data_IF_712923582295
#
_entry.id   IF_712923582295
#
_cell.length_a   1.000
_cell.length_b   1.000
_cell.length_c   1.000
_cell.angle_alpha   90.00
_cell.angle_beta   90.00
_cell.angle_gamma   90.00
#
_symmetry.space_group_name_H-M   'P 1'
#
loop_
_entity.id
_entity.type
_entity.pdbx_description
1 polymer ?
#
# COMPACT_ATOMS: atom_id res chain seq x y z
N UNK A 1 60.04 28.52 6.35
CA UNK A 1 58.84 29.82 6.05
C UNK A 1 57.20 29.33 5.52
N UNK A 2 56.48 30.09 5.75
CA UNK A 2 55.02 29.94 6.27
C UNK A 2 53.98 30.07 4.83
N UNK A 3 52.76 29.28 5.77
CA UNK A 3 51.24 30.22 5.24
C UNK A 3 51.12 29.50 3.98
N UNK A 4 49.58 29.85 3.20
CA UNK A 4 48.82 30.21 3.17
C UNK A 4 47.64 29.42 2.98
N UNK A 5 46.96 28.82 3.32
CA UNK A 5 45.17 29.31 3.21
C UNK A 5 44.75 28.11 1.83
N UNK A 6 43.91 27.51 2.12
CA UNK A 6 42.13 27.51 1.77
C UNK A 6 41.49 26.51 2.87
N UNK A 7 41.16 26.96 3.31
CA UNK A 7 39.66 27.46 3.45
C UNK A 7 39.03 27.34 2.17
N UNK A 8 38.06 26.04 2.24
CA UNK A 8 36.93 25.45 1.87
C UNK A 8 36.04 24.94 2.64
N UNK A 9 35.01 26.15 3.05
CA UNK A 9 33.40 25.18 3.09
C UNK A 9 33.64 24.24 3.49
N UNK A 10 33.68 24.11 5.00
CA UNK A 10 32.80 23.18 5.85
C UNK A 10 31.38 23.65 6.45
N UNK A 11 30.40 23.90 5.68
CA UNK A 11 29.10 24.08 5.65
C UNK A 11 28.68 23.53 4.72
N UNK A 12 28.21 22.07 4.77
CA UNK A 12 27.10 20.84 4.12
C UNK A 12 27.29 19.29 4.71
N UNK A 13 28.30 19.22 5.58
CA UNK A 13 28.45 17.48 5.65
C UNK A 13 27.20 17.83 6.98
N UNK A 14 25.85 17.04 6.35
CA UNK A 14 25.06 16.80 7.44
C UNK A 14 26.01 15.23 8.53
N UNK A 15 26.46 15.42 9.66
CA UNK A 15 26.90 13.94 10.29
C UNK A 15 25.84 13.25 10.64
N UNK A 16 25.78 12.23 9.82
CA UNK A 16 25.21 11.13 9.80
C UNK A 16 26.49 10.00 10.62
N UNK A 17 26.39 9.77 11.76
CA UNK A 17 27.69 9.31 12.43
C UNK A 17 26.66 7.91 12.00
N UNK A 18 27.40 6.92 11.05
CA UNK A 18 27.62 5.62 10.73
C UNK A 18 28.72 4.80 11.11
N UNK A 19 28.13 3.79 11.73
CA UNK A 19 29.13 2.77 12.37
C UNK A 19 28.80 1.36 11.58
N UNK A 20 29.82 0.87 11.39
CA UNK A 20 29.61 -0.68 10.79
C UNK A 20 29.98 -1.69 11.91
N UNK A 21 29.37 -2.51 12.12
CA UNK A 21 29.90 -3.82 12.90
C UNK A 21 29.31 -4.99 12.15
N UNK A 22 30.24 -5.74 11.93
CA UNK A 22 29.96 -6.93 11.41
C UNK A 22 29.97 -8.09 12.41
N UNK A 23 29.13 -9.56 12.30
CA UNK A 23 29.01 -10.89 12.60
C UNK A 23 29.08 -11.37 11.93
N UNK A 24 30.16 -12.33 12.17
CA UNK A 24 30.65 -13.97 11.01
C UNK A 24 29.76 -14.67 11.20
N UNK A 25 29.14 -15.28 12.26
CA UNK A 25 28.38 -16.23 12.54
C UNK A 25 26.96 -15.57 12.26
N UNK A 26 26.43 -16.14 11.06
CA UNK A 26 24.88 -15.81 10.04
C UNK A 26 23.57 -16.17 11.16
N UNK A 27 23.97 -17.17 12.37
CA UNK A 27 22.93 -17.63 13.07
C UNK A 27 22.62 -16.38 14.31
N UNK A 28 23.83 -15.52 14.49
CA UNK A 28 23.98 -14.83 15.55
C UNK A 28 23.72 -13.20 14.90
N UNK A 29 23.35 -12.86 13.75
CA UNK A 29 23.01 -11.51 13.47
C UNK A 29 22.12 -11.31 13.83
N UNK A 30 21.21 -12.07 14.27
CA UNK A 30 19.93 -11.40 14.76
C UNK A 30 20.03 -11.22 16.28
N UNK A 31 20.10 -12.11 17.19
CA UNK A 31 20.42 -12.27 18.71
C UNK A 31 21.48 -11.18 18.89
N UNK A 32 22.18 -11.32 18.60
CA UNK A 32 23.81 -9.90 18.87
C UNK A 32 23.48 -8.54 18.05
N UNK A 33 22.68 -8.51 17.35
CA UNK A 33 22.10 -7.01 16.62
C UNK A 33 20.83 -6.40 17.97
N UNK A 34 20.13 -7.39 18.09
CA UNK A 34 18.96 -7.08 19.22
C UNK A 34 19.14 -6.50 20.48
N UNK A 35 20.85 -7.11 20.81
CA UNK A 35 21.05 -6.93 22.42
C UNK A 35 22.34 -5.80 21.95
N UNK A 36 22.98 -5.79 21.22
CA UNK A 36 23.33 -4.17 20.50
C UNK A 36 22.38 -3.22 20.85
N UNK A 37 21.54 -3.29 20.05
CA UNK A 37 20.31 -2.20 19.83
C UNK A 37 19.79 -2.07 21.30
N UNK A 38 19.46 -2.79 22.57
CA UNK A 38 19.22 -2.87 23.95
C UNK A 38 20.02 -2.30 24.80
N UNK A 39 21.83 -2.66 24.43
CA UNK A 39 22.68 -2.00 25.05
C UNK A 39 22.65 -0.34 24.68
N UNK A 40 22.56 -0.30 23.42
CA UNK A 40 22.98 1.34 23.08
C UNK A 40 21.86 2.31 23.76
N UNK A 41 20.57 1.38 23.80
CA UNK A 41 18.99 1.84 24.36
C UNK A 41 19.81 2.01 26.04
N UNK A 42 20.42 1.68 26.53
CA UNK A 42 20.74 1.92 27.92
C UNK A 42 21.81 3.13 27.70
N UNK A 43 22.26 2.97 26.85
CA UNK A 43 23.11 4.35 26.90
C UNK A 43 22.74 5.95 26.55
N UNK A 44 21.41 5.49 25.54
CA UNK A 44 20.67 6.96 24.70
C UNK A 44 19.76 6.77 24.55
N UNK A 45 18.70 7.37 25.66
CA UNK A 45 17.37 6.90 25.61
C UNK A 45 16.92 7.42 24.50
N UNK A 46 16.18 6.57 23.43
CA UNK A 46 15.70 6.73 21.85
C UNK A 46 14.17 5.86 21.68
N UNK A 47 13.69 6.38 20.92
CA UNK A 47 12.86 5.40 20.28
C UNK A 47 13.19 4.78 19.02
N UNK A 48 12.98 3.28 18.49
CA UNK A 48 13.39 2.72 17.11
C UNK A 48 12.27 3.27 16.31
N UNK A 49 13.04 3.97 15.47
CA UNK A 49 11.76 4.82 14.17
C UNK A 49 11.29 3.46 13.12
N UNK A 50 12.58 2.88 12.71
CA UNK A 50 12.10 1.67 11.78
C UNK A 50 13.08 0.71 11.61
N UNK A 51 12.51 -0.24 11.67
CA UNK A 51 13.03 -1.74 11.79
C UNK A 51 12.71 -2.47 10.02
N UNK A 52 14.20 -2.59 9.17
CA UNK A 52 14.11 -3.70 8.14
C UNK A 52 14.52 -4.68 8.50
N UNK A 53 13.70 -5.92 7.78
CA UNK A 53 14.40 -7.52 7.89
C UNK A 53 14.43 -8.09 6.56
N UNK A 54 15.43 -8.28 6.12
CA UNK A 54 15.30 -9.31 4.89
C UNK A 54 13.96 -10.72 5.45
N UNK A 55 13.42 -11.31 4.60
CA UNK A 55 12.82 -12.45 4.92
C UNK A 55 13.41 -14.06 4.98
N UNK A 56 14.43 -13.43 4.58
CA UNK A 56 15.44 -14.78 3.97
C UNK A 56 15.23 -15.20 6.07
N UNK A 57 15.79 -13.89 6.77
CA UNK A 57 15.60 -14.75 8.49
C UNK A 57 14.98 -15.80 9.00
N UNK A 58 13.48 -15.96 8.24
CA UNK A 58 12.33 -16.55 8.54
C UNK A 58 12.76 -17.79 7.44
N UNK A 59 13.77 -18.34 6.91
CA UNK A 59 13.37 -19.08 6.27
C UNK A 59 13.76 -20.88 6.83
N UNK A 60 13.94 -21.13 7.83
CA UNK A 60 14.12 -21.50 8.37
C UNK A 60 12.92 -21.74 9.84
N UNK A 61 12.05 -22.93 10.05
CA UNK A 61 11.39 -22.73 11.19
C UNK A 61 11.33 -22.35 12.46
N UNK A 62 12.55 -23.62 12.95
CA UNK A 62 13.07 -23.25 14.53
C UNK A 62 13.91 -21.89 14.75
N UNK A 63 14.72 -21.46 13.90
CA UNK A 63 15.29 -20.17 13.80
C UNK A 63 14.51 -19.39 13.37
N UNK A 64 13.46 -19.00 12.62
CA UNK A 64 12.54 -17.82 12.61
C UNK A 64 11.86 -17.52 13.55
N UNK A 65 10.93 -18.99 14.28
CA UNK A 65 10.55 -18.96 15.75
C UNK A 65 11.20 -17.84 16.64
N UNK A 66 12.83 -18.25 16.74
CA UNK A 66 13.62 -17.99 17.94
C UNK A 66 14.21 -15.99 17.39
N UNK A 67 14.09 -16.47 15.79
CA UNK A 67 14.37 -14.41 15.17
C UNK A 67 13.62 -13.39 15.91
N UNK A 68 12.10 -13.95 15.38
CA UNK A 68 10.95 -13.68 15.34
C UNK A 68 10.55 -12.87 17.14
N UNK A 69 11.09 -14.17 18.16
CA UNK A 69 10.86 -13.86 19.47
C UNK A 69 12.41 -12.54 20.25
N UNK A 70 13.31 -12.40 19.67
CA UNK A 70 14.05 -11.90 20.21
C UNK A 70 13.94 -10.48 18.98
N UNK A 71 13.98 -10.68 18.05
CA UNK A 71 13.44 -9.13 17.48
C UNK A 71 12.16 -8.25 17.94
N UNK A 72 11.24 -8.82 18.89
CA UNK A 72 9.84 -8.91 19.62
C UNK A 72 10.39 -8.10 20.67
N UNK A 73 11.70 -8.49 21.41
CA UNK A 73 12.33 -7.49 22.39
C UNK A 73 12.38 -6.42 22.29
N UNK A 74 12.35 -5.79 21.15
CA UNK A 74 12.62 -4.31 20.76
C UNK A 74 11.61 -3.36 20.90
N UNK A 75 10.27 -4.64 21.17
CA UNK A 75 8.98 -3.64 21.46
C UNK A 75 8.05 -2.92 20.97
N UNK A 76 8.55 -1.66 20.62
CA UNK A 76 8.23 -1.29 19.29
C UNK A 76 8.99 -0.01 18.10
N UNK A 77 8.52 -0.12 17.58
CA UNK A 77 8.90 1.03 16.40
C UNK A 77 7.53 1.60 15.53
N UNK A 78 7.87 2.62 15.24
CA UNK A 78 6.95 3.20 13.95
C UNK A 78 6.83 2.34 12.83
N UNK A 79 8.28 1.96 11.89
CA UNK A 79 7.88 1.35 10.96
C UNK A 79 8.26 -0.08 10.88
N UNK A 80 7.88 -1.25 10.31
CA UNK A 80 8.32 -2.37 10.30
C UNK A 80 8.78 -2.31 8.27
N UNK A 81 9.50 -2.83 8.22
CA UNK A 81 9.79 -3.12 6.63
C UNK A 81 10.04 -4.59 6.65
N UNK A 82 9.72 -5.69 5.83
CA UNK A 82 10.12 -7.15 5.42
C UNK A 82 10.29 -7.09 4.11
N UNK A 83 11.40 -7.40 3.35
CA UNK A 83 11.78 -7.18 2.19
C UNK A 83 11.93 -8.52 1.77
N UNK A 84 11.35 -9.02 0.82
CA UNK A 84 11.22 -10.82 0.14
C UNK A 84 12.65 -10.88 -0.70
N UNK A 85 13.32 -11.89 -0.74
CA UNK A 85 14.09 -12.36 -1.57
C UNK A 85 13.80 -12.65 -2.78
N UNK A 86 14.03 -11.50 -4.06
CA UNK A 86 13.50 -12.03 -5.10
C UNK A 86 14.76 -12.79 -5.92
N UNK A 87 14.34 -14.45 -5.48
CA UNK A 87 15.07 -15.48 -6.33
C UNK A 87 14.24 -15.06 -7.87
N UNK A 88 15.20 -15.16 -8.83
CA UNK A 88 14.54 -14.73 -10.55
C UNK A 88 13.96 -15.43 -11.07
N UNK A 89 13.15 -16.51 -10.07
CA UNK A 89 11.94 -17.42 -10.71
C UNK A 89 10.34 -16.86 -10.31
N UNK A 90 9.94 -16.97 -11.37
CA UNK A 90 8.49 -16.08 -11.20
C UNK A 90 7.42 -17.66 -10.84
N UNK A 91 7.85 -18.11 -10.11
CA UNK A 91 6.99 -19.34 -9.43
C UNK A 91 6.92 -19.59 -7.62
N UNK A 92 7.78 -19.06 -7.11
CA UNK A 92 8.44 -19.69 -5.78
C UNK A 92 7.81 -18.23 -4.66
N UNK A 93 6.29 -18.37 -4.75
CA UNK A 93 5.55 -17.93 -3.66
C UNK A 93 6.28 -17.94 -2.69
N UNK A 94 7.05 -17.26 -1.71
CA UNK A 94 7.79 -16.90 -0.46
C UNK A 94 6.78 -16.94 0.33
N UNK A 95 5.98 -18.19 0.80
CA UNK A 95 5.14 -17.59 1.99
C UNK A 95 5.61 -17.62 3.12
N UNK A 96 5.68 -16.74 4.05
CA UNK A 96 6.01 -16.14 4.99
C UNK A 96 5.64 -17.40 6.35
N UNK A 97 6.76 -17.80 7.06
CA UNK A 97 6.52 -18.78 7.50
C UNK A 97 5.89 -18.17 8.77
N UNK A 98 5.59 -18.69 10.06
CA UNK A 98 5.70 -18.75 11.44
C UNK A 98 6.19 -17.24 12.09
N UNK A 99 7.16 -17.28 11.90
CA UNK A 99 8.17 -16.15 12.45
C UNK A 99 7.45 -14.62 12.18
N UNK A 100 7.18 -14.76 11.31
CA UNK A 100 6.79 -13.31 10.71
C UNK A 100 5.66 -12.56 11.64
N UNK A 101 4.34 -13.59 11.47
CA UNK A 101 3.65 -13.58 11.88
C UNK A 101 3.38 -13.24 13.83
N UNK A 102 4.39 -14.09 14.33
CA UNK A 102 5.18 -13.65 15.77
C UNK A 102 5.33 -12.75 15.47
N UNK A 103 6.11 -11.97 14.61
CA UNK A 103 7.07 -10.23 14.79
C UNK A 103 5.52 -10.17 14.92
N UNK A 104 4.50 -9.67 13.79
CA UNK A 104 3.60 -8.89 13.68
C UNK A 104 2.74 -8.95 14.58
N UNK A 105 2.34 -9.69 15.45
CA UNK A 105 1.82 -10.01 16.81
C UNK A 105 2.15 -9.47 18.09
N UNK A 106 3.49 -9.57 18.28
CA UNK A 106 4.58 -8.83 19.17
C UNK A 106 4.87 -8.07 19.14
N UNK A 107 5.40 -7.21 18.19
CA UNK A 107 5.88 -6.12 17.79
C UNK A 107 4.85 -4.77 17.47
N UNK A 108 5.38 -3.88 19.03
CA UNK A 108 4.16 -2.80 18.50
C UNK A 108 4.32 -1.52 17.44
N UNK A 109 3.82 -0.95 16.34
CA UNK A 109 3.80 -0.48 15.58
C UNK A 109 3.13 0.65 15.14
N UNK A 110 3.10 1.61 15.16
CA UNK A 110 2.38 3.09 15.58
C UNK A 110 1.82 3.49 13.79
N UNK A 111 3.25 3.35 13.12
CA UNK A 111 2.82 4.39 12.02
C UNK A 111 2.08 3.36 10.73
N UNK A 112 3.83 2.42 9.81
CA UNK A 112 3.45 1.54 9.19
C UNK A 112 4.03 0.51 8.84
N UNK A 113 3.24 -0.62 8.19
CA UNK A 113 3.84 -1.71 8.26
C UNK A 113 4.24 -1.95 6.38
N UNK A 114 5.33 -2.28 6.13
CA UNK A 114 5.33 -2.56 4.94
C UNK A 114 6.24 -3.77 4.57
N UNK A 115 5.32 -5.07 3.66
CA UNK A 115 5.72 -6.38 3.38
C UNK A 115 5.80 -6.29 1.79
N UNK A 116 7.30 -6.78 1.42
CA UNK A 116 6.93 -7.16 -0.35
C UNK A 116 7.75 -8.37 -0.51
N UNK A 117 7.10 -8.48 -1.27
CA UNK A 117 7.07 -9.69 -1.98
C UNK A 117 7.49 -11.59 -1.30
N UNK A 118 6.66 -11.30 -0.39
CA UNK A 118 5.85 -12.13 0.59
C UNK A 118 4.94 -12.49 0.82
N UNK A 119 3.95 -13.31 1.10
CA UNK A 119 2.55 -13.64 1.69
C UNK A 119 2.70 -13.77 3.22
N UNK A 120 1.84 -13.02 4.34
CA UNK A 120 1.55 -13.67 5.39
C UNK A 120 0.71 -14.83 5.48
N UNK A 121 1.10 -16.00 6.71
CA UNK A 121 -0.35 -17.10 6.70
C UNK A 121 -1.61 -15.94 6.81
N UNK A 122 -2.65 -16.98 7.24
CA UNK A 122 -3.51 -16.80 7.50
C UNK A 122 -3.89 -16.61 8.92
N UNK A 123 -3.02 -16.62 9.74
CA UNK A 123 -3.13 -16.87 11.62
C UNK A 123 -2.71 -15.23 12.06
N UNK A 124 -2.39 -14.34 10.73
CA UNK A 124 -2.29 -12.68 10.94
C UNK A 124 -2.96 -11.78 11.74
N UNK A 125 -2.61 -11.74 12.74
CA UNK A 125 -3.90 -10.67 13.41
C UNK A 125 -4.68 -9.39 12.28
N UNK A 126 -5.40 -9.73 11.95
CA UNK A 126 -5.99 -8.20 10.75
C UNK A 126 -6.52 -7.33 11.51
N UNK A 127 -7.06 -7.54 12.76
CA UNK A 127 -7.42 -6.63 13.09
C UNK A 127 -6.57 -5.70 14.14
N UNK A 128 -5.36 -6.29 14.64
CA UNK A 128 -4.39 -5.49 15.10
C UNK A 128 -3.84 -4.57 13.55
N UNK A 129 -3.71 -5.22 12.39
CA UNK A 129 -3.19 -4.03 11.38
C UNK A 129 -3.79 -2.95 10.77
N UNK A 130 -4.88 -3.25 11.00
CA UNK A 130 -6.20 -2.17 10.61
C UNK A 130 -5.88 -1.15 11.32
N UNK A 131 -5.44 -1.11 12.85
CA UNK A 131 -5.57 0.29 13.32
C UNK A 131 -4.17 0.93 13.04
N UNK A 132 -3.69 0.19 12.43
CA UNK A 132 -1.82 0.97 11.57
C UNK A 132 -2.32 1.88 10.62
N UNK A 133 -1.59 3.18 10.46
CA UNK A 133 -2.19 4.02 9.96
C UNK A 133 -1.71 3.94 7.79
N UNK A 134 -0.85 2.98 7.47
CA UNK A 134 -0.21 2.81 6.45
C UNK A 134 -0.38 1.13 6.36
N UNK A 135 -0.21 0.50 5.38
CA UNK A 135 -0.13 -0.67 5.58
C UNK A 135 -0.06 -1.45 4.08
N UNK A 136 1.27 -2.23 3.46
CA UNK A 136 1.66 -2.85 2.46
C UNK A 136 1.99 -4.01 2.35
N UNK A 137 0.98 -4.94 1.99
CA UNK A 137 1.51 -6.56 2.19
C UNK A 137 0.68 -7.20 1.05
N UNK A 138 1.54 -8.71 1.01
CA UNK A 138 0.47 -9.43 -0.33
C UNK A 138 -0.25 -10.54 0.70
N UNK A 139 -1.21 -10.91 0.34
CA UNK A 139 -2.01 -12.11 0.43
C UNK A 139 -2.43 -12.86 -0.28
N UNK A 140 -2.34 -14.41 -0.13
CA UNK A 140 -2.59 -15.07 -0.97
C UNK A 140 -4.20 -15.60 -1.49
N UNK A 141 -5.10 -15.35 -0.42
CA UNK A 141 -5.94 -14.74 -1.02
C UNK A 141 -7.44 -14.25 0.56
N UNK A 142 -7.60 -13.38 -0.08
CA UNK A 142 -8.58 -12.96 1.28
C UNK A 142 -10.44 -12.83 0.40
N UNK A 143 -10.84 -12.74 1.40
CA UNK A 143 -12.46 -13.17 0.90
C UNK A 143 -12.47 -11.16 1.54
N UNK A 144 -14.11 -10.77 0.40
CA UNK A 144 -14.22 -9.16 0.23
C UNK A 144 -14.49 -8.78 1.91
N UNK A 145 -14.83 -9.46 2.70
CA UNK A 145 -15.28 -9.16 4.17
C UNK A 145 -14.14 -9.08 4.82
N UNK A 146 -13.24 -9.98 4.82
CA UNK A 146 -11.85 -9.46 5.46
C UNK A 146 -10.89 -8.58 4.96
N UNK A 147 -11.34 -8.51 3.55
CA UNK A 147 -10.44 -7.50 3.16
C UNK A 147 -11.07 -5.99 3.77
N UNK A 148 -12.08 -6.30 3.85
CA UNK A 148 -12.85 -4.71 5.11
C UNK A 148 -12.26 -4.33 5.82
N UNK A 149 -11.96 -5.56 6.82
CA UNK A 149 -12.06 -5.75 8.10
C UNK A 149 -10.40 -5.56 8.50
N UNK A 150 -9.58 -5.80 7.42
CA UNK A 150 -8.02 -5.70 7.61
C UNK A 150 -7.63 -4.50 6.78
N UNK A 151 -8.48 -3.42 5.95
CA UNK A 151 -7.92 -2.52 5.70
C UNK A 151 -8.11 -1.31 6.84
N UNK A 152 -6.78 -0.70 6.94
CA UNK A 152 -6.44 0.58 7.41
C UNK A 152 -6.97 1.66 6.88
N UNK A 153 -6.34 2.83 7.24
CA UNK A 153 -6.21 3.95 6.82
C UNK A 153 -5.78 3.72 5.38
N UNK A 154 -4.45 3.64 5.22
CA UNK A 154 -4.06 3.51 3.73
C UNK A 154 -3.24 2.45 3.63
N UNK A 155 -4.08 1.49 2.76
CA UNK A 155 -3.76 0.30 2.50
C UNK A 155 -3.33 0.23 1.38
N UNK A 156 -2.60 -0.73 0.58
CA UNK A 156 -2.32 -1.87 -0.68
C UNK A 156 -1.77 -3.07 -0.54
N UNK A 157 -2.77 -3.37 -1.28
CA UNK A 157 -2.56 -5.15 -0.93
C UNK A 157 -2.21 -5.90 -2.40
N UNK A 158 -1.37 -6.67 -2.67
CA UNK A 158 -1.27 -7.61 -3.55
C UNK A 158 -2.38 -8.91 -2.96
N UNK A 159 -3.35 -8.90 -4.39
CA UNK A 159 -3.92 -10.47 -4.17
C UNK A 159 -4.57 -10.85 -5.57
N UNK A 160 -3.66 -11.85 -5.16
CA UNK A 160 -3.31 -12.11 -7.06
C UNK A 160 -4.34 -12.75 -7.18
N UNK A 161 -5.49 -13.54 -6.49
CA UNK A 161 -6.83 -14.29 -7.16
C UNK A 161 -7.95 -13.80 -6.89
N UNK A 162 -7.98 -11.92 -7.01
CA UNK A 162 -9.38 -11.72 -6.73
C UNK A 162 -10.06 -10.73 -7.80
N UNK A 163 -11.44 -11.36 -7.97
CA UNK A 163 -12.03 -11.24 -9.26
C UNK A 163 -12.73 -10.00 -9.27
N UNK A 164 -13.04 -9.48 -10.28
CA UNK A 164 -14.43 -8.19 -10.49
C UNK A 164 -15.33 -8.42 -9.63
N UNK A 165 -16.27 -9.81 -9.69
CA UNK A 165 -16.88 -10.48 -8.85
C UNK A 165 -17.13 -9.68 -7.21
N UNK A 166 -15.48 -10.21 -6.68
CA UNK A 166 -15.17 -10.14 -5.17
C UNK A 166 -15.28 -8.67 -4.70
N UNK A 167 -14.53 -7.59 -6.04
CA UNK A 167 -14.42 -6.08 -5.52
C UNK A 167 -15.64 -5.71 -6.03
N UNK A 168 -16.74 -6.40 -6.78
CA UNK A 168 -18.47 -5.92 -6.63
C UNK A 168 -18.91 -6.12 -5.14
N UNK A 169 -18.54 -7.62 -4.55
CA UNK A 169 -19.18 -8.10 -3.02
C UNK A 169 -18.00 -6.73 -2.05
N UNK A 170 -16.91 -6.87 -2.29
CA UNK A 170 -16.39 -5.19 -1.09
C UNK A 170 -16.80 -4.18 -1.58
N UNK A 171 -17.61 -3.82 -2.77
CA UNK A 171 -18.05 -2.77 -2.59
C UNK A 171 -19.42 -2.39 -1.75
N UNK A 172 -20.28 -3.63 -2.16
CA UNK A 172 -21.60 -3.97 -1.59
C UNK A 172 -21.72 -3.79 0.03
N UNK A 173 -20.71 -4.41 0.54
CA UNK A 173 -20.38 -5.14 1.93
C UNK A 173 -19.98 -3.72 2.22
N UNK A 174 -19.02 -2.82 1.98
CA UNK A 174 -18.46 -1.43 2.09
C UNK A 174 -19.85 -0.43 2.65
N UNK A 175 -20.63 -0.39 1.59
CA UNK A 175 -21.95 0.01 1.32
C UNK A 175 -23.19 -0.29 2.56
N UNK A 176 -22.72 -1.01 3.04
CA UNK A 176 -23.82 -1.53 3.85
C UNK A 176 -23.00 -1.38 5.40
N UNK A 177 -21.42 -1.30 5.49
CA UNK A 177 -20.68 -0.95 6.97
C UNK A 177 -21.49 -0.11 7.35
N UNK A 178 -21.65 -0.22 8.82
CA UNK A 178 -22.00 1.44 9.48
C UNK A 178 -20.62 1.87 9.27
N UNK A 179 -19.45 1.52 9.97
CA UNK A 179 -18.04 2.34 9.97
C UNK A 179 -16.81 1.82 9.15
N UNK A 180 -16.28 2.17 8.56
CA UNK A 180 -14.93 1.46 7.92
C UNK A 180 -13.87 2.74 8.45
N UNK A 181 -12.64 2.36 8.38
CA UNK A 181 -11.18 4.02 8.52
C UNK A 181 -10.84 3.76 7.49
N UNK A 182 -11.05 3.06 6.08
CA UNK A 182 -10.35 2.71 5.15
C UNK A 182 -10.67 4.44 4.10
N UNK A 183 -9.75 5.11 3.56
CA UNK A 183 -9.47 5.94 3.06
C UNK A 183 -8.69 6.42 1.97
N UNK A 184 -7.73 5.09 1.68
CA UNK A 184 -7.50 4.85 0.59
C UNK A 184 -7.26 3.35 0.48
N UNK A 185 -8.06 2.55 -0.54
CA UNK A 185 -7.48 1.05 -0.52
C UNK A 185 -6.86 1.04 -1.83
N UNK A 186 -5.83 0.10 -2.09
CA UNK A 186 -5.77 0.20 -3.43
C UNK A 186 -5.00 -1.57 -3.61
N UNK A 187 -5.43 -2.56 -4.33
CA UNK A 187 -5.57 -3.90 -4.50
C UNK A 187 -5.01 -3.98 -6.20
N UNK A 188 -3.74 -4.51 -6.51
CA UNK A 188 -3.28 -5.26 -6.90
C UNK A 188 -3.42 -6.38 -7.55
N UNK A 189 -4.00 -6.65 -8.02
CA UNK A 189 -4.80 -7.84 -8.43
C UNK A 189 -3.74 -8.31 -10.33
N UNK A 190 -3.39 -9.65 -9.87
CA UNK A 190 -3.08 -10.19 -11.05
C UNK A 190 -4.25 -10.88 -12.10
N UNK A 191 -4.09 -11.34 -13.60
CA UNK A 191 -4.82 -11.56 -14.21
C UNK A 191 -6.21 -11.57 -14.67
N UNK A 192 -6.51 -9.97 -14.01
CA UNK A 192 -8.05 -9.75 -13.40
C UNK A 192 -8.01 -9.32 -15.22
N UNK A 193 -10.20 -9.78 -15.36
CA UNK A 193 -10.12 -9.54 -17.02
C UNK A 193 -10.37 -7.85 -17.18
N UNK A 194 -9.50 -7.67 -18.27
CA UNK A 194 -9.89 -6.58 -18.93
C UNK A 194 -11.43 -6.35 -19.51
N UNK A 195 -12.44 -7.42 -20.09
CA UNK A 195 -13.48 -7.28 -19.90
C UNK A 195 -14.74 -7.67 -18.94
N UNK A 196 -16.14 -7.40 -19.43
CA UNK A 196 -17.19 -7.63 -18.59
C UNK A 196 -16.80 -6.56 -17.06
N UNK A 197 -16.11 -5.71 -17.32
CA UNK A 197 -16.03 -4.56 -16.25
C UNK A 197 -17.22 -3.91 -15.44
N UNK A 198 -18.45 -4.38 -16.39
CA UNK A 198 -19.81 -4.09 -15.57
C UNK A 198 -19.83 -4.97 -14.13
N UNK A 199 -19.84 -6.39 -14.25
CA UNK A 199 -19.59 -7.57 -13.15
C UNK A 199 -18.93 -6.72 -12.11
N UNK A 200 -18.47 -5.59 -12.36
CA UNK A 200 -17.54 -4.73 -11.02
C UNK A 200 -18.80 -3.98 -10.37
N UNK A 201 -19.99 -3.37 -11.10
CA UNK A 201 -20.65 -2.52 -10.97
C UNK A 201 -22.37 -3.19 -11.01
N UNK A 202 -22.93 -4.49 -10.69
CA UNK A 202 -23.89 -5.37 -11.24
C UNK A 202 -24.80 -5.21 -9.34
N UNK A 203 -25.87 -4.75 -9.46
CA UNK A 203 -26.92 -4.59 -8.38
C UNK A 203 -26.42 -3.30 -7.65
N UNK A 204 -25.55 -2.59 -8.23
CA UNK A 204 -25.57 -1.32 -7.50
C UNK A 204 -26.31 -0.15 -8.45
N UNK A 205 -27.20 0.00 -6.70
CA UNK A 205 -28.73 0.77 -7.69
C UNK A 205 -28.29 2.37 -7.67
N UNK A 206 -27.15 3.02 -7.27
CA UNK A 206 -26.64 5.05 -7.27
C UNK A 206 -25.02 4.94 -8.02
N UNK A 207 -25.32 4.90 -8.82
CA UNK A 207 -23.91 5.13 -9.44
C UNK A 207 -23.86 6.59 -10.37
N UNK A 208 -23.52 7.70 -9.26
CA UNK A 208 -23.18 8.90 -10.16
C UNK A 208 -22.92 9.29 -11.13
N UNK A 209 -23.21 8.53 -12.19
CA UNK A 209 -22.03 8.69 -13.88
C UNK A 209 -23.31 9.24 -14.39
N UNK A 210 -22.56 10.25 -15.57
CA UNK A 210 -23.08 11.03 -16.96
C UNK A 210 -22.30 9.61 -17.62
N UNK A 211 -22.86 8.45 -17.75
CA UNK A 211 -21.93 7.85 -18.82
C UNK A 211 -21.75 8.34 -19.76
N UNK A 212 -20.88 7.74 -20.55
CA UNK A 212 -20.37 7.49 -21.46
C UNK A 212 -20.81 6.39 -22.57
N UNK A 213 -21.56 6.61 -23.52
CA UNK A 213 -22.93 5.67 -24.81
C UNK A 213 -23.49 4.94 -23.97
N UNK A 214 -22.81 4.08 -22.73
CA UNK A 214 -23.83 3.27 -21.95
C UNK A 214 -24.10 3.49 -20.70
N UNK A 215 -24.88 2.92 -20.10
CA UNK A 215 -24.85 2.88 -18.12
C UNK A 215 -24.09 1.47 -17.68
N UNK A 216 -22.75 1.58 -16.91
CA UNK A 216 -21.89 0.95 -16.23
C UNK A 216 -22.44 -0.21 -16.09
N UNK A 217 -23.76 -0.08 -16.00
CA UNK A 217 -24.80 -1.46 -15.12
C UNK A 217 -24.90 -2.43 -16.65
N UNK A 218 -24.98 -1.97 -17.69
CA UNK A 218 -25.38 -2.28 -18.89
C UNK A 218 -24.38 -2.94 -19.57
N UNK A 219 -24.23 -4.47 -19.91
CA UNK A 219 -23.26 -5.09 -21.03
C UNK A 219 -23.57 -4.27 -22.29
N UNK A 220 -22.71 -4.05 -23.21
CA UNK A 220 -23.03 -3.52 -24.54
C UNK A 220 -21.89 -4.13 -25.49
N UNK A 221 -22.76 -4.55 -26.50
CA UNK A 221 -21.85 -5.27 -27.43
C UNK A 221 -20.70 -4.46 -28.64
N UNK A 222 -20.67 -3.00 -28.28
CA UNK A 222 -19.93 -2.28 -28.83
C UNK A 222 -18.54 -2.35 -28.39
N UNK A 223 -17.52 -2.71 -28.82
CA UNK A 223 -15.89 -2.39 -28.14
C UNK A 223 -15.79 -0.98 -28.19
N UNK A 224 -16.16 -0.20 -28.01
CA UNK A 224 -15.82 1.57 -28.15
C UNK A 224 -16.76 1.58 -26.77
N UNK A 225 -17.69 1.11 -26.30
CA UNK A 225 -18.50 1.15 -24.89
C UNK A 225 -17.61 0.71 -24.20
N UNK A 226 -17.07 -0.29 -23.87
CA UNK A 226 -16.21 -1.24 -23.31
C UNK A 226 -14.89 -0.38 -23.05
N UNK A 227 -14.39 0.29 -23.73
CA UNK A 227 -12.70 0.57 -23.98
C UNK A 227 -13.25 2.41 -23.53
N UNK A 228 -14.12 3.16 -23.65
CA UNK A 228 -14.16 4.42 -23.01
C UNK A 228 -15.15 4.12 -21.55
N UNK A 229 -15.41 3.14 -21.16
CA UNK A 229 -15.61 2.87 -19.37
C UNK A 229 -14.50 2.64 -18.88
N UNK A 230 -13.59 1.47 -19.66
CA UNK A 230 -12.20 1.41 -18.84
C UNK A 230 -11.87 3.07 -18.66
N UNK A 231 -11.54 3.74 -19.91
CA UNK A 231 -10.86 5.53 -19.80
C UNK A 231 -11.19 5.68 -19.03
N UNK A 232 -12.80 5.78 -18.99
CA UNK A 232 -13.61 6.59 -17.42
C UNK A 232 -13.28 5.94 -16.43
N UNK A 233 -12.73 4.79 -16.00
CA UNK A 233 -12.86 4.26 -14.53
C UNK A 233 -11.33 4.62 -13.77
N UNK A 234 -10.21 4.83 -15.39
CA UNK A 234 -8.70 5.33 -15.22
C UNK A 234 -8.28 6.65 -14.88
N UNK A 235 -9.72 7.41 -15.34
CA UNK A 235 -9.06 8.92 -15.53
C UNK A 235 -10.33 9.84 -14.40
N UNK A 236 -11.48 9.52 -14.60
CA UNK A 236 -12.87 9.79 -13.71
C UNK A 236 -13.19 8.96 -12.45
N UNK A 237 -12.90 7.82 -12.91
CA UNK A 237 -13.57 7.08 -11.70
C UNK A 237 -15.06 6.91 -11.24
N UNK A 238 -15.69 6.35 -10.56
CA UNK A 238 -17.00 6.02 -9.78
C UNK A 238 -17.33 6.67 -8.79
N UNK A 239 -18.18 7.37 -8.24
CA UNK A 239 -18.51 7.64 -6.77
C UNK A 239 -19.20 6.38 -6.78
N UNK A 240 -19.21 6.44 -5.63
CA UNK A 240 -20.26 5.42 -4.44
C UNK A 240 -21.15 5.87 -3.39
N UNK A 241 -21.88 6.11 -3.17
CA UNK A 241 -22.39 7.02 -1.79
C UNK A 241 -23.12 6.09 -0.65
N UNK A 242 -22.92 6.25 0.20
CA UNK A 242 -22.97 5.44 1.38
C UNK A 242 -23.99 6.10 2.43
N UNK A 243 -24.69 5.32 3.18
CA UNK A 243 -26.24 6.08 3.61
C UNK A 243 -25.69 7.30 4.99
N UNK A 244 -24.62 7.10 5.26
CA UNK A 244 -23.72 8.11 6.56
C UNK A 244 -23.32 8.81 5.90
N UNK A 245 -23.36 9.28 4.46
CA UNK A 245 -22.75 10.41 3.57
C UNK A 245 -21.33 10.48 3.48
N UNK A 246 -20.52 8.92 3.55
CA UNK A 246 -19.26 8.58 3.29
C UNK A 246 -19.45 8.83 1.62
N UNK A 247 -18.51 9.51 0.65
CA UNK A 247 -18.46 8.65 -0.45
C UNK A 247 -16.81 8.09 -0.82
N UNK A 248 -17.17 7.00 -1.70
CA UNK A 248 -16.92 6.34 -2.14
C UNK A 248 -15.79 6.84 -3.92
N UNK A 249 -15.13 6.90 -4.04
CA UNK A 249 -14.57 7.34 -5.93
C UNK A 249 -13.60 5.91 -6.14
N UNK A 250 -13.86 5.00 -7.10
CA UNK A 250 -13.63 3.51 -7.67
C UNK A 250 -12.76 4.25 -8.51
N UNK A 251 -11.78 3.73 -9.31
CA UNK A 251 -10.55 3.92 -9.85
C UNK A 251 -10.26 2.47 -10.23
N UNK A 252 -10.84 2.05 -11.77
CA UNK A 252 -9.72 0.63 -12.55
C UNK A 252 -8.65 0.97 -13.56
N UNK A 253 -7.78 0.41 -13.38
CA UNK A 253 -6.95 0.14 -14.18
C UNK A 253 -5.57 -0.89 -14.60
N UNK A 254 -5.95 -1.45 -16.21
CA UNK A 254 -5.52 -2.35 -16.63
C UNK A 254 -3.53 -1.55 -17.02
N UNK A 255 -2.57 -2.44 -16.43
CA UNK A 255 -1.83 -2.49 -16.95
C UNK A 255 -1.34 -3.45 -17.21
N UNK A 256 0.55 -3.56 -18.20
CA UNK A 256 0.48 -4.95 -18.65
C UNK A 256 0.82 -5.62 -18.00
N UNK A 257 0.65 -5.98 -16.78
CA UNK A 257 1.36 -7.07 -16.04
C UNK A 257 0.52 -6.55 -14.81
N UNK A 258 -0.31 -6.54 -14.82
CA UNK A 258 -0.98 -5.75 -13.11
C UNK A 258 -2.39 -4.97 -13.59
N UNK A 259 -3.71 -5.56 -12.93
CA UNK A 259 -4.59 -4.92 -12.82
C UNK A 259 -4.44 -3.89 -11.24
N UNK A 260 -4.66 -2.82 -11.38
CA UNK A 260 -5.05 -1.90 -9.91
C UNK A 260 -6.66 -1.58 -9.90
N UNK A 261 -6.79 -1.69 -8.96
CA UNK A 261 -8.30 -1.69 -8.32
C UNK A 261 -7.83 -0.25 -7.40
N UNK A 262 -8.50 0.92 -7.17
CA UNK A 262 -8.12 2.08 -6.33
C UNK A 262 -9.26 2.63 -5.51
N UNK A 263 -9.60 2.52 -3.95
CA UNK A 263 -10.76 2.79 -3.94
C UNK A 263 -10.93 4.09 -2.75
N UNK A 264 -10.71 5.19 -2.84
CA UNK A 264 -10.52 6.52 -1.95
C UNK A 264 -11.47 6.97 -1.47
N UNK A 265 -11.93 6.72 -0.01
CA UNK A 265 -12.94 7.05 0.12
C UNK A 265 -13.01 8.96 1.33
N UNK A 266 -13.80 9.29 1.26
CA UNK A 266 -14.19 10.60 2.04
C UNK A 266 -15.62 10.30 2.88
N UNK A 267 -14.94 10.90 4.35
CA UNK A 267 -16.00 10.80 5.48
C UNK A 267 -16.82 12.12 5.23
N UNK A 268 -17.74 12.28 5.57
CA UNK A 268 -18.83 13.68 5.63
C UNK A 268 -17.60 14.16 7.30
N UNK A 269 -17.74 15.92 6.91
CA UNK A 269 -17.03 16.37 7.88
C UNK A 269 -15.35 17.01 7.57
N UNK A 270 -14.91 15.84 7.40
CA UNK A 270 -13.55 15.64 6.28
C UNK A 270 -13.26 16.99 5.30
N UNK A 271 -12.73 18.20 6.18
CA UNK A 271 -12.56 19.68 5.06
C UNK A 271 -11.42 19.11 3.93
N UNK A 272 -11.44 18.76 2.63
CA UNK A 272 -10.90 17.91 1.68
C UNK A 272 -9.98 19.21 1.09
N UNK A 273 -9.51 20.31 1.62
CA UNK A 273 -8.77 21.22 0.96
C UNK A 273 -7.28 20.66 1.49
N UNK A 274 -7.00 20.63 2.54
CA UNK A 274 -5.55 20.48 2.77
C UNK A 274 -4.88 19.01 2.61
N UNK A 275 -6.05 17.70 2.40
CA UNK A 275 -5.84 16.33 1.33
C UNK A 275 -5.60 16.47 -0.12
N UNK A 276 -6.41 17.42 -1.04
CA UNK A 276 -6.61 17.25 -2.40
C UNK A 276 -5.03 18.07 -2.25
N UNK A 277 -4.59 19.36 -1.75
CA UNK A 277 -3.72 19.66 -1.80
C UNK A 277 -2.45 18.98 -2.17
N UNK A 278 -2.57 18.04 -0.94
CA UNK A 278 -0.88 17.13 -0.36
C UNK A 278 -0.93 16.17 -2.09
N UNK A 279 -2.15 15.74 -2.03
CA UNK A 279 -2.34 14.63 -3.63
C UNK A 279 -1.97 15.39 -4.46
N UNK A 280 -2.70 16.52 -4.88
CA UNK A 280 -2.12 17.44 -6.20
C UNK A 280 -1.03 17.57 -6.17
N UNK A 281 0.04 17.74 -5.08
CA UNK A 281 1.85 18.23 -5.04
C UNK A 281 1.99 17.22 -5.25
N UNK A 282 1.68 16.17 -4.58
CA UNK A 282 2.49 14.66 -4.79
C UNK A 282 2.39 14.09 -6.82
N UNK A 283 1.49 14.20 -6.50
CA UNK A 283 1.27 14.20 -8.07
C UNK A 283 2.07 15.21 -9.29
N UNK A 284 1.78 16.41 -8.79
CA UNK A 284 2.60 17.79 -9.62
C UNK A 284 4.18 17.15 -9.53
N UNK A 285 4.48 16.98 -8.68
CA UNK A 285 5.76 15.96 -8.40
C UNK A 285 6.10 15.00 -9.04
N UNK A 286 5.26 13.88 -9.20
CA UNK A 286 5.55 12.86 -9.97
C UNK A 286 5.55 12.98 -11.58
N UNK A 287 4.18 13.82 -11.79
CA UNK A 287 4.04 14.19 -13.18
C UNK A 287 5.58 15.08 -13.86
N UNK A 288 6.03 15.98 -12.77
CA UNK A 288 7.40 16.82 -13.34
C UNK A 288 8.67 15.69 -13.15
N UNK A 289 8.90 14.69 -12.67
CA UNK A 289 9.71 13.47 -12.65
C UNK A 289 9.73 12.82 -13.63
N UNK A 290 8.15 12.23 -14.18
CA UNK A 290 8.27 11.38 -15.35
C UNK A 290 7.49 12.66 -16.60
N UNK A 291 8.11 13.79 -16.85
CA UNK A 291 7.34 14.97 -17.81
C UNK A 291 7.96 14.46 -19.32
N UNK A 292 9.44 13.89 -19.41
CA UNK A 292 9.34 13.50 -20.81
C UNK A 292 9.03 12.05 -20.82
N UNK A 293 8.33 11.11 -20.12
CA UNK A 293 7.30 9.95 -20.53
C UNK A 293 6.05 10.18 -20.64
N UNK A 294 5.74 11.21 -20.23
CA UNK A 294 4.11 12.06 -19.94
C UNK A 294 3.89 12.66 -21.63
N UNK A 295 4.90 13.37 -22.05
CA UNK A 295 4.83 13.63 -23.49
C UNK A 295 4.34 12.61 -24.39
N UNK A 296 4.22 11.65 -24.37
CA UNK A 296 3.63 10.73 -25.17
C UNK A 296 2.29 10.35 -24.32
N UNK A 297 2.34 10.69 -23.13
CA UNK A 297 0.74 10.05 -22.79
C UNK A 297 -0.10 11.54 -22.06
N UNK A 298 -0.70 11.90 -23.36
CA UNK A 298 -1.90 13.19 -22.91
C UNK A 298 -2.61 13.06 -22.42
N UNK A 299 -2.83 11.76 -22.41
CA UNK A 299 -4.12 11.51 -21.01
C UNK A 299 -4.04 11.72 -19.74
N UNK A 300 -2.81 11.81 -18.84
CA UNK A 300 -2.21 11.81 -17.72
C UNK A 300 -2.41 13.33 -17.20
N UNK A 301 -2.33 14.71 -18.10
CA UNK A 301 -2.75 15.88 -18.34
C UNK A 301 -4.17 16.24 -18.14
N UNK A 302 -4.64 15.63 -18.84
CA UNK A 302 -6.52 15.42 -18.74
C UNK A 302 -6.83 14.86 -17.48
N UNK A 303 -6.17 13.81 -16.95
CA UNK A 303 -6.88 13.33 -15.45
C UNK A 303 -6.18 14.16 -14.73
N UNK A 304 -5.43 14.86 -14.31
CA UNK A 304 -4.55 15.97 -13.50
C UNK A 304 -5.82 17.55 -13.83
N UNK A 305 -6.02 18.04 -14.72
CA UNK A 305 -6.91 19.23 -14.64
C UNK A 305 -8.60 18.56 -14.55
N UNK A 306 -9.11 17.73 -14.38
CA UNK A 306 -10.42 17.00 -14.10
C UNK A 306 -10.49 16.74 -12.49
N UNK A 307 -9.11 15.97 -12.20
CA UNK A 307 -8.98 16.03 -10.81
C UNK A 307 -8.83 17.52 -10.09
N UNK A 308 -8.32 18.62 -10.23
CA UNK A 308 -8.56 19.85 -10.37
C UNK A 308 -9.92 20.76 -10.12
N UNK A 309 -10.86 20.41 -11.10
CA UNK A 309 -12.11 20.57 -11.19
C UNK A 309 -12.88 20.14 -10.53
N UNK A 310 -12.70 18.60 -10.41
CA UNK A 310 -14.33 17.86 -9.26
C UNK A 310 -13.86 18.54 -7.92
N UNK A 311 -12.16 18.77 -7.55
CA UNK A 311 -11.76 18.99 -5.85
C UNK A 311 -11.35 20.86 -6.07
N UNK A 312 -11.85 21.41 -6.52
CA UNK A 312 -11.34 22.46 -6.61
C UNK A 312 -12.54 23.83 -6.63
N UNK A 313 -13.50 23.12 -6.40
CA UNK A 313 -14.72 24.13 -6.08
C UNK A 313 -14.73 24.16 -4.75
#
# INVERSE_FOLDING_TARGET
>A
MPRNMMEADMSAYSYTNEYYYGISDVSKIVPESVSLLHSLRTFMAGDVDTITLSADIFNDDQSAVTNAQVISQIGRCKTLRVDGTVGIGTSSRVFLNQGCTILLNKLQISEKINIRDVYPDASINLSKISHIPYTEYCLSSVTPINLLNCASRETKICVPDFSLSDINLFMKEWLQSPTTNIHRLTLKVNNAEEENIEKMFEGLAHLGIKAPCCSFKTHCTNASCAHQKLIHLKITGVDLHRSDGAVATVFYSAAVQHFSFVFFVRYPGECSKTRVKEHTRKLDKVLKKHRKVLEELRWLTDFRNRIIGVFGG
#
